data_IF_851722627943
#
_entry.id   IF_851722627943
#
_cell.length_a   1.000
_cell.length_b   1.000
_cell.length_c   1.000
_cell.angle_alpha   90.00
_cell.angle_beta   90.00
_cell.angle_gamma   90.00
#
_symmetry.space_group_name_H-M   'P 1'
#
loop_
_entity.id
_entity.type
_entity.pdbx_description
1 polymer ?
#
# COMPACT_ATOMS: atom_id res chain seq x y z
N UNK A 1 -56.60 15.20 19.92
CA UNK A 1 -54.93 15.28 20.13
C UNK A 1 -54.45 14.46 20.34
N UNK A 2 -53.82 13.90 18.91
CA UNK A 2 -52.86 12.80 19.14
C UNK A 2 -51.23 12.69 19.29
N UNK A 3 -50.81 11.72 19.75
CA UNK A 3 -49.39 11.88 20.20
C UNK A 3 -48.71 11.48 19.24
N UNK A 4 -47.76 11.42 18.51
CA UNK A 4 -47.18 10.73 17.61
C UNK A 4 -45.73 10.44 18.32
N UNK A 5 -45.36 8.72 18.16
CA UNK A 5 -44.38 8.21 19.05
C UNK A 5 -43.44 8.34 17.96
N UNK A 6 -42.20 8.70 19.00
CA UNK A 6 -40.87 9.23 17.99
C UNK A 6 -40.37 7.99 17.58
N UNK A 7 -39.89 7.25 16.20
CA UNK A 7 -38.89 6.27 15.87
C UNK A 7 -38.06 6.80 16.01
N UNK A 8 -37.38 5.17 16.71
CA UNK A 8 -35.86 5.10 17.26
C UNK A 8 -34.78 5.12 15.56
N UNK A 9 -34.38 6.49 15.71
CA UNK A 9 -33.12 6.24 14.99
C UNK A 9 -32.11 5.06 14.94
N UNK A 10 -31.76 4.36 14.03
CA UNK A 10 -30.60 2.86 14.03
C UNK A 10 -29.39 3.57 14.13
N UNK A 11 -28.64 3.44 15.32
CA UNK A 11 -27.36 3.34 16.04
C UNK A 11 -26.58 2.93 14.64
N UNK A 12 -25.21 3.77 14.07
CA UNK A 12 -24.68 2.83 13.21
C UNK A 12 -23.77 2.10 13.78
N UNK A 13 -24.21 0.65 13.56
CA UNK A 13 -23.00 -0.61 13.58
C UNK A 13 -22.06 -0.16 13.42
N UNK A 14 -21.12 -0.91 14.40
CA UNK A 14 -19.35 -0.76 14.33
C UNK A 14 -19.31 -1.53 13.09
N UNK A 15 -18.43 -0.99 12.19
CA UNK A 15 -18.43 -2.36 10.50
C UNK A 15 -17.28 -2.65 10.95
N UNK A 16 -17.00 -3.96 11.31
CA UNK A 16 -15.68 -5.06 11.87
C UNK A 16 -14.70 -4.67 10.64
N UNK A 17 -13.80 -4.54 11.40
CA UNK A 17 -12.61 -4.52 10.67
C UNK A 17 -12.66 -5.29 9.29
N UNK A 18 -12.57 -5.02 8.55
CA UNK A 18 -12.18 -6.51 7.28
C UNK A 18 -11.46 -6.99 7.40
N UNK A 19 -12.19 -8.56 7.03
CA UNK A 19 -10.48 -9.41 6.80
C UNK A 19 -9.95 -9.38 5.83
N UNK A 20 -8.39 -9.96 6.21
CA UNK A 20 -7.46 -9.41 5.21
C UNK A 20 -7.66 -9.71 3.69
N UNK A 21 -7.84 -11.18 3.53
CA UNK A 21 -7.99 -11.36 2.20
C UNK A 21 -9.08 -10.47 1.48
N UNK A 22 -10.04 -9.59 2.41
CA UNK A 22 -10.72 -8.82 1.86
C UNK A 22 -10.31 -7.56 1.65
N UNK A 23 -9.34 -6.96 2.65
CA UNK A 23 -8.91 -5.95 2.12
C UNK A 23 -8.23 -5.75 1.27
N UNK A 24 -7.43 -6.75 1.06
CA UNK A 24 -6.19 -6.82 -0.32
C UNK A 24 -7.19 -7.33 -1.71
N UNK A 25 -8.28 -8.02 -1.69
CA UNK A 25 -9.30 -7.60 -3.12
C UNK A 25 -9.56 -6.37 -3.17
N UNK A 26 -9.80 -5.59 -1.85
CA UNK A 26 -10.35 -4.32 -2.27
C UNK A 26 -9.26 -3.33 -2.40
N UNK A 27 -7.99 -3.20 -2.16
CA UNK A 27 -7.22 -3.32 -2.27
C UNK A 27 -6.52 -2.41 -4.12
N UNK A 28 -6.68 -3.98 -5.09
CA UNK A 28 -6.41 -4.93 -5.92
C UNK A 28 -7.68 -4.11 -6.84
N UNK A 29 -8.50 -3.62 -6.39
CA UNK A 29 -9.76 -2.80 -7.14
C UNK A 29 -9.80 -1.65 -6.71
N UNK A 30 -9.43 -1.34 -6.07
CA UNK A 30 -8.84 0.36 -5.92
C UNK A 30 -7.83 0.81 -6.93
N UNK A 31 -6.82 -0.22 -7.06
CA UNK A 31 -5.57 0.08 -8.16
C UNK A 31 -5.99 -0.51 -9.24
N UNK A 32 -7.06 -1.05 -9.68
CA UNK A 32 -7.38 -1.14 -11.24
C UNK A 32 -8.50 0.24 -11.82
N UNK A 33 -9.32 1.48 -10.95
CA UNK A 33 -9.30 2.49 -11.18
C UNK A 33 -8.53 3.72 -10.94
N UNK A 34 -7.29 3.04 -9.71
CA UNK A 34 -6.33 4.41 -10.15
C UNK A 34 -5.82 4.95 -11.03
N UNK A 35 -5.17 6.44 -10.87
CA UNK A 35 -4.52 6.92 -12.23
C UNK A 35 -3.37 6.44 -12.19
N UNK A 36 -2.65 6.70 -13.24
CA UNK A 36 -1.81 5.99 -13.96
C UNK A 36 -0.43 6.25 -13.23
N UNK A 37 -0.06 7.33 -12.53
CA UNK A 37 0.58 7.50 -11.57
C UNK A 37 0.84 6.74 -10.59
N UNK A 38 -0.20 6.87 -9.79
CA UNK A 38 -0.50 5.85 -8.95
C UNK A 38 -0.46 4.12 -8.97
N UNK A 39 -1.03 3.79 -10.05
CA UNK A 39 -0.29 2.58 -10.38
C UNK A 39 0.96 2.32 -11.32
N UNK A 40 1.79 2.99 -11.61
CA UNK A 40 3.06 3.47 -12.10
C UNK A 40 3.93 3.04 -10.86
N UNK A 41 3.43 4.08 -9.34
CA UNK A 41 4.59 4.14 -7.69
C UNK A 41 4.30 2.96 -7.56
N UNK A 42 2.97 1.96 -7.16
CA UNK A 42 2.61 0.76 -6.82
C UNK A 42 3.64 -0.43 -7.43
N UNK A 43 3.31 -0.21 -8.82
CA UNK A 43 4.22 -1.09 -9.53
C UNK A 43 5.62 -1.04 -9.08
N UNK A 44 6.65 0.24 -9.47
CA UNK A 44 7.68 0.24 -9.14
C UNK A 44 8.33 0.08 -7.43
N UNK A 45 7.14 0.37 -6.62
CA UNK A 45 7.68 0.20 -5.21
C UNK A 45 7.72 -1.69 -5.38
N UNK A 46 6.98 -2.51 -5.78
CA UNK A 46 6.95 -3.75 -5.53
C UNK A 46 8.16 -4.36 -6.37
N UNK A 47 8.48 -4.06 -7.44
CA UNK A 47 9.58 -4.35 -8.63
C UNK A 47 10.56 -4.22 -7.41
N UNK A 48 10.88 -2.78 -6.99
CA UNK A 48 12.12 -2.61 -6.34
C UNK A 48 12.17 -3.01 -4.63
N UNK A 49 10.80 -3.85 -4.04
CA UNK A 49 11.16 -4.14 -2.94
C UNK A 49 11.57 -5.76 -3.27
N UNK A 50 10.88 -6.88 -4.54
CA UNK A 50 11.47 -7.92 -4.91
C UNK A 50 12.91 -7.70 -5.09
N UNK A 51 13.37 -6.92 -6.08
CA UNK A 51 15.32 -6.71 -6.27
C UNK A 51 15.89 -6.35 -5.47
N UNK A 52 15.85 -5.62 -3.73
CA UNK A 52 16.29 -5.46 -2.84
C UNK A 52 16.02 -6.57 -1.80
N UNK A 53 14.58 -7.54 -1.84
CA UNK A 53 14.87 -8.85 -1.07
C UNK A 53 16.07 -9.38 -1.95
N UNK A 54 15.96 -9.62 -3.36
CA UNK A 54 17.23 -10.88 -4.14
C UNK A 54 18.20 -10.32 -3.14
N UNK A 55 18.82 -9.00 -3.48
CA UNK A 55 20.10 -8.51 -3.01
C UNK A 55 20.49 -8.99 -1.83
N UNK A 56 19.39 -8.78 -1.04
CA UNK A 56 19.69 -8.95 0.56
C UNK A 56 19.93 -10.47 0.70
N UNK A 57 19.37 -11.77 0.00
CA UNK A 57 19.48 -12.89 -0.11
C UNK A 57 20.94 -12.88 -0.12
N UNK A 58 21.93 -12.40 -0.63
CA UNK A 58 23.15 -12.23 -0.38
C UNK A 58 24.20 -11.95 -0.02
N UNK A 59 25.37 -11.78 0.64
CA UNK A 59 25.87 -11.33 1.83
C UNK A 59 26.55 -10.05 0.56
N UNK A 60 26.43 -8.97 2.00
CA UNK A 60 26.94 -7.61 0.73
C UNK A 60 28.56 -7.96 0.37
N UNK A 61 29.64 -8.39 0.51
CA UNK A 61 30.69 -8.17 0.28
C UNK A 61 30.73 -9.00 -0.75
N UNK A 62 29.85 -9.46 -1.35
CA UNK A 62 29.61 -10.61 -2.46
C UNK A 62 29.14 -9.90 -3.75
N UNK A 63 28.45 -8.76 -3.61
CA UNK A 63 28.16 -7.70 -4.20
C UNK A 63 28.93 -7.30 -5.47
N UNK A 64 28.67 -7.51 -6.99
CA UNK A 64 29.55 -6.60 -7.76
C UNK A 64 28.80 -5.20 -7.52
N UNK A 65 29.96 -4.19 -8.51
CA UNK A 65 29.24 -2.71 -8.50
C UNK A 65 28.11 -2.88 -9.18
N UNK A 66 27.65 -3.08 -10.25
CA UNK A 66 26.26 -3.47 -10.41
C UNK A 66 25.48 -3.71 -9.80
N UNK A 67 25.62 -4.59 -8.52
CA UNK A 67 24.80 -4.71 -7.91
C UNK A 67 24.33 -3.85 -6.88
N UNK A 68 25.17 -3.24 -5.99
CA UNK A 68 25.61 -2.46 -4.71
C UNK A 68 24.45 -0.88 -5.68
N UNK A 69 24.92 -0.64 -7.00
CA UNK A 69 24.00 0.31 -7.68
C UNK A 69 22.71 0.13 -7.68
N UNK A 70 22.51 -1.00 -8.13
CA UNK A 70 20.83 -1.79 -8.31
C UNK A 70 19.94 -1.72 -6.89
N UNK A 71 21.34 -1.89 -6.07
CA UNK A 71 20.36 -2.06 -4.31
C UNK A 71 20.63 -0.51 -4.44
N UNK A 72 20.71 -0.13 -4.14
CA UNK A 72 20.77 1.89 -4.21
C UNK A 72 19.65 2.44 -4.71
N UNK A 73 19.37 1.63 -5.97
CA UNK A 73 18.63 2.53 -6.91
C UNK A 73 17.15 2.03 -6.81
N UNK A 74 16.91 0.30 -6.11
CA UNK A 74 15.76 0.32 -5.22
C UNK A 74 15.25 0.71 -4.03
N UNK A 75 16.08 1.19 -3.41
CA UNK A 75 15.98 1.62 -2.09
C UNK A 75 15.53 3.05 -2.33
N UNK A 76 16.17 4.02 -3.26
CA UNK A 76 15.43 5.47 -3.64
C UNK A 76 13.79 4.75 -4.44
N UNK A 77 14.27 3.83 -5.19
CA UNK A 77 12.82 4.18 -5.84
C UNK A 77 11.65 3.64 -5.16
N UNK A 78 11.97 2.90 -3.83
CA UNK A 78 10.74 2.31 -2.61
C UNK A 78 10.77 3.74 -1.86
N UNK A 79 11.43 4.63 -1.50
CA UNK A 79 11.29 5.81 -0.80
C UNK A 79 10.29 6.83 -1.46
N UNK A 80 11.05 6.85 -2.86
CA UNK A 80 10.47 8.06 -3.68
C UNK A 80 8.32 7.67 -3.84
N UNK A 81 9.04 6.29 -4.31
CA UNK A 81 6.94 5.61 -4.63
C UNK A 81 6.44 5.60 -3.16
N UNK A 82 6.89 5.47 -1.90
CA UNK A 82 6.20 5.84 -0.63
C UNK A 82 5.63 6.97 -0.78
N UNK A 83 6.77 7.68 -0.88
CA UNK A 83 6.62 9.83 -0.80
C UNK A 83 5.25 10.16 -1.81
N UNK A 84 5.72 9.70 -2.80
CA UNK A 84 4.27 9.91 -3.69
C UNK A 84 2.83 8.90 -3.10
N UNK A 85 2.90 7.97 -2.52
CA UNK A 85 1.42 7.28 -2.05
C UNK A 85 1.47 7.99 -1.01
N UNK A 86 1.93 8.25 -0.04
CA UNK A 86 1.74 9.11 1.21
C UNK A 86 0.86 10.38 0.63
N UNK A 87 2.06 11.34 -0.28
CA UNK A 87 1.56 12.62 -0.49
C UNK A 87 -0.53 12.54 -0.91
N UNK A 88 -0.94 11.29 -1.43
CA UNK A 88 -2.19 10.68 -1.67
C UNK A 88 -2.79 10.13 -0.85
N UNK A 89 -2.31 10.05 0.37
CA UNK A 89 -3.12 9.26 1.26
C UNK A 89 -3.54 7.52 0.74
N UNK A 90 -2.43 7.14 0.28
CA UNK A 90 -2.96 6.06 -0.84
C UNK A 90 -1.60 4.66 -0.39
N UNK A 91 -1.07 5.31 0.84
CA UNK A 91 0.05 4.09 1.66
C UNK A 91 -0.68 2.66 1.69
N UNK A 92 -1.97 2.13 1.71
CA UNK A 92 -2.96 1.03 2.38
C UNK A 92 -2.50 0.48 0.57
N UNK A 93 -2.05 0.99 -0.48
CA UNK A 93 -2.49 0.26 -1.75
C UNK A 93 -0.86 -0.16 -1.34
N UNK A 94 -0.16 -0.34 -1.12
CA UNK A 94 1.23 -0.88 -0.51
C UNK A 94 1.87 -1.85 0.33
N UNK A 95 0.53 -2.50 1.06
CA UNK A 95 0.82 -2.96 2.43
C UNK A 95 1.00 -2.24 3.70
N UNK A 96 0.79 -0.84 3.89
CA UNK A 96 0.97 -0.23 4.88
C UNK A 96 -0.36 -0.26 6.17
N UNK A 97 -0.25 -0.92 6.89
CA UNK A 97 0.03 -1.29 8.51
C UNK A 97 0.74 -0.09 8.85
N UNK A 98 -0.20 1.38 9.58
CA UNK A 98 0.89 1.94 10.56
C UNK A 98 0.78 0.95 11.36
N UNK A 99 2.02 0.87 11.65
CA UNK A 99 2.61 -0.13 12.32
C UNK A 99 4.11 1.05 13.33
#
# INVERSE_FOLDING_TARGET
>A
MTTATPTPTPTPTPTAPLPQPAAEALARLGLAFAPLDVVRAVTRYEIACERRAELLAKRPRDWSGAEFDSFTGAERTIEESKALLAAKELLHLIGGELR
#
